data_IF_758752958926
#
_entry.id   IF_758752958926
#
_cell.length_a   1.000
_cell.length_b   1.000
_cell.length_c   1.000
_cell.angle_alpha   90.00
_cell.angle_beta   90.00
_cell.angle_gamma   90.00
#
_symmetry.space_group_name_H-M   'P 1'
#
loop_
_entity.id
_entity.type
_entity.pdbx_description
1 polymer ?
#
# COMPACT_ATOMS: atom_id res chain seq x y z
N UNK A 1 -20.14 -10.20 4.43
CA UNK A 1 -19.51 -9.30 3.14
C UNK A 1 -18.57 -8.44 3.27
N UNK A 2 -17.20 -8.81 3.55
CA UNK A 2 -16.10 -8.10 4.05
C UNK A 2 -15.41 -7.10 2.48
N UNK A 3 -16.09 -5.87 2.83
CA UNK A 3 -16.10 -4.91 1.73
C UNK A 3 -14.31 -4.62 1.64
N UNK A 4 -13.84 -5.06 0.13
CA UNK A 4 -12.68 -4.81 -0.09
C UNK A 4 -12.48 -3.24 -0.50
N UNK A 5 -12.34 -2.67 0.69
CA UNK A 5 -11.75 -1.41 0.52
C UNK A 5 -10.69 -1.23 0.22
N UNK A 6 -10.37 -0.74 -1.40
CA UNK A 6 -9.07 -0.21 -2.09
C UNK A 6 -8.95 1.26 -1.92
N UNK A 7 -7.43 1.66 -1.16
CA UNK A 7 -7.97 2.96 -0.95
C UNK A 7 -6.69 3.74 -2.06
N UNK A 8 -7.04 4.79 -2.41
CA UNK A 8 -6.37 5.21 -3.28
C UNK A 8 -5.74 6.26 -2.86
N UNK A 9 -4.08 6.90 -3.00
CA UNK A 9 -3.70 7.63 -2.77
C UNK A 9 -2.50 8.59 -3.66
N UNK A 10 -2.64 9.79 -3.86
CA UNK A 10 -1.80 10.07 -4.76
C UNK A 10 -0.80 10.68 -4.01
N UNK A 11 0.83 10.29 -4.79
CA UNK A 11 1.96 10.32 -4.26
C UNK A 11 2.95 11.64 -4.28
N UNK A 12 3.02 12.26 -3.31
CA UNK A 12 3.72 13.64 -3.13
C UNK A 12 5.21 12.99 -3.38
N UNK A 13 5.58 14.92 -3.58
CA UNK A 13 7.38 14.64 -3.63
C UNK A 13 8.11 14.12 -2.40
N UNK A 14 7.29 14.41 -1.08
CA UNK A 14 7.35 13.97 0.08
C UNK A 14 7.20 12.85 0.70
N UNK A 15 6.55 12.00 -0.21
CA UNK A 15 6.10 10.28 0.10
C UNK A 15 7.24 9.63 -0.23
N UNK A 16 7.41 8.72 1.24
CA UNK A 16 8.57 7.60 0.63
C UNK A 16 7.39 6.44 0.88
N UNK A 17 7.77 5.24 0.52
CA UNK A 17 7.07 3.85 0.39
C UNK A 17 6.90 3.62 2.43
N UNK A 18 7.67 3.98 2.65
CA UNK A 18 7.82 3.61 4.66
C UNK A 18 6.86 4.55 5.30
N UNK A 19 6.61 5.86 4.69
CA UNK A 19 5.74 6.96 5.84
C UNK A 19 3.98 6.54 4.60
N UNK A 20 4.12 6.24 3.36
CA UNK A 20 2.61 5.37 2.75
C UNK A 20 2.49 4.56 3.66
N UNK A 21 3.50 3.49 3.98
CA UNK A 21 3.20 2.16 4.40
C UNK A 21 2.89 2.41 5.94
N UNK A 22 3.21 3.24 6.64
CA UNK A 22 3.00 3.22 8.30
C UNK A 22 2.02 4.36 8.27
N UNK A 23 1.46 5.31 7.19
CA UNK A 23 0.13 6.37 6.66
C UNK A 23 -1.17 5.10 6.59
N UNK A 24 -0.79 4.41 6.25
CA UNK A 24 -1.88 3.14 6.04
C UNK A 24 -2.26 1.75 6.21
N UNK A 25 -1.16 1.15 6.80
CA UNK A 25 -0.98 0.06 7.08
C UNK A 25 -0.50 -0.02 8.65
N UNK A 26 -0.23 1.16 9.39
CA UNK A 26 0.42 0.95 10.70
C UNK A 26 2.31 0.46 10.72
N UNK A 27 2.47 0.04 9.91
CA UNK A 27 3.84 -0.83 9.69
C UNK A 27 4.16 -0.97 8.67
N UNK A 28 5.45 -0.61 8.64
CA UNK A 28 6.96 -0.12 7.29
C UNK A 28 6.84 -1.88 6.55
N UNK A 29 6.64 -2.77 7.07
CA UNK A 29 6.86 -4.13 6.09
C UNK A 29 6.20 -4.24 5.12
N UNK A 30 5.34 -3.08 4.67
CA UNK A 30 4.11 -3.46 3.35
C UNK A 30 5.09 -2.67 2.40
N UNK A 31 6.00 -1.72 2.14
CA UNK A 31 6.83 -1.27 1.25
C UNK A 31 6.65 -2.03 -0.12
N UNK A 32 7.44 -3.45 0.30
CA UNK A 32 7.55 -4.36 -1.44
C UNK A 32 6.10 -4.70 -1.43
N UNK A 33 5.18 -4.89 -0.64
CA UNK A 33 3.66 -5.59 -1.49
C UNK A 33 2.94 -4.06 -2.02
N UNK A 34 3.25 -2.56 -1.87
CA UNK A 34 2.53 -1.41 -2.11
C UNK A 34 3.42 -1.89 -3.70
N UNK A 35 4.88 -1.82 -3.54
CA UNK A 35 5.49 -1.70 -5.19
C UNK A 35 5.21 -2.91 -5.96
N UNK A 36 4.69 -4.32 -5.55
CA UNK A 36 4.79 -4.90 -6.19
C UNK A 36 3.51 -5.11 -6.84
N UNK A 37 2.15 -4.76 -5.98
CA UNK A 37 0.69 -3.78 -6.45
C UNK A 37 0.67 -3.07 -7.32
N UNK A 38 1.69 -1.64 -7.38
CA UNK A 38 1.77 -0.91 -8.15
C UNK A 38 2.49 -0.65 -9.32
N UNK A 39 3.74 -1.65 -9.08
CA UNK A 39 4.81 -1.42 -9.99
C UNK A 39 5.87 -0.12 -9.64
N UNK A 40 5.08 0.98 -10.18
CA UNK A 40 5.73 2.33 -10.15
C UNK A 40 4.90 3.28 -9.42
N UNK A 41 5.60 3.86 -7.78
CA UNK A 41 5.10 5.03 -6.67
C UNK A 41 6.36 6.22 -7.28
N UNK A 42 6.20 6.81 -8.11
CA UNK A 42 6.54 8.15 -7.84
C UNK A 42 5.53 9.04 -7.75
N UNK A 43 6.50 10.30 -7.35
CA UNK A 43 5.60 11.79 -7.36
C UNK A 43 4.90 11.72 -8.67
N UNK A 44 3.19 12.24 -8.08
CA UNK A 44 2.53 12.59 -9.36
C UNK A 44 1.76 11.33 -9.48
N UNK A 45 2.30 10.26 -9.32
CA UNK A 45 1.48 8.81 -9.43
C UNK A 45 -0.08 8.69 -8.48
N UNK A 46 -1.28 7.91 -9.29
CA UNK A 46 -2.04 7.86 -8.07
C UNK A 46 -1.93 6.13 -7.56
N UNK A 47 -1.55 5.70 -6.76
CA UNK A 47 -1.54 4.28 -6.24
C UNK A 47 -2.50 3.74 -5.79
N UNK A 48 -2.78 2.44 -5.55
CA UNK A 48 -3.54 1.79 -5.01
C UNK A 48 -3.46 0.56 -3.82
N UNK A 49 -3.87 0.94 -2.95
CA UNK A 49 -3.47 0.49 -1.03
C UNK A 49 -4.70 -0.15 -0.85
N UNK A 50 -4.81 -1.38 -1.20
CA UNK A 50 -5.25 -2.49 -0.87
C UNK A 50 -5.04 -2.61 0.44
N UNK A 51 -6.03 -2.85 1.52
CA UNK A 51 -6.16 -3.05 2.93
C UNK A 51 -5.58 -4.50 2.93
N UNK A 52 -3.94 -5.10 3.60
CA UNK A 52 -3.98 -6.19 3.87
C UNK A 52 -5.53 -7.00 4.09
N UNK A 53 -6.15 -8.08 3.56
CA UNK A 53 -7.15 -8.89 4.15
C UNK A 53 -6.90 -8.87 6.10
N UNK A 54 -7.56 -8.44 6.54
CA UNK A 54 -7.62 -8.62 8.00
C UNK A 54 -7.52 -9.81 8.39
N UNK A 55 -8.05 -10.98 7.69
CA UNK A 55 -7.26 -12.96 7.85
C UNK A 55 -5.81 -13.03 7.82
N UNK A 56 -4.66 -12.23 7.49
CA UNK A 56 -3.57 -12.46 7.79
C UNK A 56 -2.40 -13.45 7.00
N UNK A 57 -3.55 -13.90 6.24
CA UNK A 57 -2.68 -14.67 4.91
C UNK A 57 -1.56 -14.31 4.42
N UNK A 58 -0.35 -14.35 4.93
CA UNK A 58 0.99 -14.35 4.46
C UNK A 58 0.48 -15.02 2.95
N UNK A 59 0.99 -13.95 2.60
CA UNK A 59 1.74 -13.82 0.67
C UNK A 59 2.98 -14.10 0.99
N UNK A 60 3.35 -15.49 0.52
CA UNK A 60 4.24 -16.46 0.82
C UNK A 60 3.45 -17.70 -0.30
N UNK A 61 3.61 -17.88 -1.52
CA UNK A 61 3.44 -18.95 -2.42
C UNK A 61 4.28 -19.12 -3.51
#
# INVERSE_FOLDING_TARGET
MTKNIITKHLVTENDTLLTISRLYYGKSRYEFDIVLHNGNCRPGTTIQLPYPSLDGTRYFS
#
